data_IF_466419116912
#
_entry.id   IF_466419116912
#
_cell.length_a   1.000
_cell.length_b   1.000
_cell.length_c   1.000
_cell.angle_alpha   90.00
_cell.angle_beta   90.00
_cell.angle_gamma   90.00
#
_symmetry.space_group_name_H-M   'P 1'
#
loop_
_entity.id
_entity.type
_entity.pdbx_description
1 polymer ?
#
# COMPACT_ATOMS: atom_id res chain seq x y z
N UNK A 1 -6.31 -2.58 -1.53
CA UNK A 1 -5.37 -3.88 -1.73
C UNK A 1 -5.12 -4.27 -2.70
N UNK A 2 -4.15 -3.76 -3.33
CA UNK A 2 -3.13 -4.50 -4.98
C UNK A 2 -2.50 -5.41 -5.13
N UNK A 3 -2.27 -6.16 -5.70
CA UNK A 3 -1.91 -7.36 -5.65
C UNK A 3 -0.93 -8.21 -4.45
N UNK A 4 -1.72 -8.14 -3.54
CA UNK A 4 -1.88 -9.18 -2.38
C UNK A 4 -0.76 -7.69 -1.15
N UNK A 5 -0.32 -6.54 -2.20
CA UNK A 5 0.13 -4.91 -0.88
C UNK A 5 -1.15 -4.24 -0.59
N UNK A 6 -0.94 -3.95 0.53
CA UNK A 6 -1.75 -2.66 0.99
C UNK A 6 -0.77 -1.65 0.74
N UNK A 7 -1.57 -0.57 -0.33
CA UNK A 7 -1.15 0.83 -0.48
C UNK A 7 -2.04 1.59 0.06
N UNK A 8 -1.61 2.86 0.85
CA UNK A 8 -1.96 4.22 1.24
C UNK A 8 -1.80 5.55 0.83
N UNK A 9 -2.79 5.99 0.70
CA UNK A 9 -3.03 7.61 0.02
C UNK A 9 -1.92 8.31 1.30
N UNK A 10 -0.30 9.11 0.49
CA UNK A 10 0.41 10.07 1.44
C UNK A 10 0.65 10.81 0.62
N UNK A 11 -0.29 11.81 1.72
CA UNK A 11 0.25 13.46 1.09
C UNK A 11 -0.92 14.27 1.75
N UNK A 12 -1.07 15.65 1.08
CA UNK A 12 -1.90 16.46 1.72
C UNK A 12 -3.38 15.78 0.91
N UNK A 13 -4.77 15.73 1.36
CA UNK A 13 -6.16 15.37 1.24
C UNK A 13 -6.33 16.31 -0.79
N UNK A 14 -5.56 17.30 -1.12
CA UNK A 14 -5.78 17.96 -1.76
C UNK A 14 -4.79 17.74 -3.22
N UNK A 15 -3.76 16.67 -3.03
CA UNK A 15 -3.24 16.08 -4.19
C UNK A 15 -2.75 14.92 -3.69
N UNK A 16 -4.28 13.82 -3.82
CA UNK A 16 -3.92 12.63 -3.94
C UNK A 16 -3.42 12.36 -5.12
N UNK A 17 -2.37 12.31 -5.55
CA UNK A 17 -2.12 11.86 -6.49
C UNK A 17 -0.96 10.51 -6.54
N UNK A 18 -0.72 10.55 -5.41
CA UNK A 18 0.43 9.19 -5.05
C UNK A 18 0.28 8.42 -3.72
N UNK A 19 -0.54 6.61 -4.23
CA UNK A 19 -0.56 6.06 -3.15
C UNK A 19 0.93 5.21 -3.20
N UNK A 20 1.24 5.40 -1.64
CA UNK A 20 2.61 4.14 -1.79
C UNK A 20 2.38 3.02 -0.85
N UNK A 21 3.26 1.86 -0.92
CA UNK A 21 3.22 0.57 0.47
C UNK A 21 3.01 1.31 1.37
N UNK A 22 2.15 0.84 1.83
CA UNK A 22 1.86 0.38 3.71
C UNK A 22 3.32 0.12 4.00
N UNK A 23 4.07 -0.51 3.97
CA UNK A 23 5.68 -0.87 4.33
C UNK A 23 6.83 -0.23 4.13
N UNK A 24 6.45 1.16 3.29
CA UNK A 24 7.09 1.78 3.15
C UNK A 24 8.12 2.86 3.97
N UNK A 25 7.29 3.18 5.10
CA UNK A 25 8.18 3.30 6.01
C UNK A 25 9.40 2.76 7.17
N UNK A 26 8.65 1.16 6.61
CA UNK A 26 9.59 -0.09 7.55
C UNK A 26 10.41 -0.92 6.70
N UNK A 27 10.36 -1.10 5.92
CA UNK A 27 10.94 -1.56 4.84
C UNK A 27 11.67 -0.64 3.49
N UNK A 28 11.57 0.62 4.06
CA UNK A 28 11.96 1.57 2.17
C UNK A 28 11.42 1.35 1.13
N UNK A 29 10.22 0.20 0.78
CA UNK A 29 9.77 0.11 0.09
C UNK A 29 9.20 1.36 -1.35
N UNK A 30 9.79 0.84 -2.44
CA UNK A 30 9.65 1.82 -3.54
C UNK A 30 8.90 1.75 -4.09
N UNK A 31 7.76 0.68 -4.25
CA UNK A 31 6.05 0.57 -5.00
C UNK A 31 5.45 1.70 -4.48
N UNK A 32 5.22 2.53 -5.49
CA UNK A 32 3.98 3.49 -5.65
C UNK A 32 3.23 3.30 -6.51
N UNK A 33 1.86 3.88 -6.38
CA UNK A 33 0.88 3.97 -7.32
C UNK A 33 0.78 5.69 -7.98
N UNK A 34 0.71 5.67 -9.33
CA UNK A 34 0.38 6.93 -9.59
C UNK A 34 -1.31 7.21 -9.98
N UNK A 35 -1.80 8.79 -9.28
CA UNK A 35 -3.40 8.11 -9.47
C UNK A 35 -3.80 9.46 -10.63
N UNK A 36 -4.60 9.51 -10.95
CA UNK A 36 -5.27 10.58 -12.25
C UNK A 36 -6.07 11.88 -11.34
N UNK A 37 -6.06 12.80 -11.96
CA UNK A 37 -6.82 13.72 -11.19
C UNK A 37 -7.93 12.99 -10.99
N UNK A 38 -9.00 12.19 -12.11
CA UNK A 38 -10.18 11.49 -11.50
C UNK A 38 -9.75 10.56 -10.66
N UNK A 39 -8.48 9.92 -10.14
CA UNK A 39 -8.36 9.39 -9.38
C UNK A 39 -8.13 7.88 -9.19
N UNK A 40 -8.43 7.58 -10.94
CA UNK A 40 -7.55 6.35 -11.37
C UNK A 40 -6.26 5.71 -11.45
N UNK A 41 -6.08 4.62 -10.96
CA UNK A 41 -4.42 4.53 -11.40
C UNK A 41 -3.91 4.40 -12.63
N UNK A 42 -2.98 5.65 -13.14
CA UNK A 42 -2.46 5.42 -14.35
C UNK A 42 -1.29 4.80 -14.04
N UNK A 43 -0.33 4.82 -13.35
CA UNK A 43 0.57 3.99 -13.27
C UNK A 43 0.82 3.19 -11.91
N UNK A 44 1.22 2.08 -11.90
CA UNK A 44 1.57 1.31 -10.99
C UNK A 44 2.81 0.40 -10.90
N UNK A 45 3.64 0.73 -9.87
CA UNK A 45 5.01 0.75 -10.09
C UNK A 45 5.06 -0.02 -8.99
N UNK A 46 4.70 -1.33 -8.97
CA UNK A 46 4.78 -2.62 -8.04
C UNK A 46 6.11 -3.39 -7.96
N UNK A 47 7.14 -2.62 -7.55
CA UNK A 47 8.81 -3.23 -7.30
C UNK A 47 9.13 -3.02 -5.67
N UNK A 48 8.40 -4.05 -5.15
CA UNK A 48 8.41 -4.64 -3.41
C UNK A 48 9.80 -4.94 -3.54
N UNK A 49 10.54 -4.42 -2.77
CA UNK A 49 11.44 -4.95 -2.07
C UNK A 49 11.31 -5.60 -0.33
N UNK A 50 10.48 -5.99 -0.16
CA UNK A 50 10.05 -7.24 0.55
C UNK A 50 8.66 -8.05 0.67
N UNK A 51 8.43 -9.19 1.01
CA UNK A 51 7.43 -9.97 1.13
C UNK A 51 5.78 -9.50 1.56
N UNK A 52 5.09 -10.27 0.91
CA UNK A 52 3.84 -9.41 1.35
C UNK A 52 3.48 -9.48 2.52
N UNK A 53 2.42 -9.00 3.10
CA UNK A 53 2.30 -8.75 4.64
C UNK A 53 1.08 -10.28 4.37
N UNK A 54 1.43 -11.28 5.83
CA UNK A 54 0.89 -11.87 6.11
C UNK A 54 -0.23 -11.79 7.27
N UNK A 55 -1.17 -11.43 6.74
CA UNK A 55 -2.21 -11.07 7.73
C UNK A 55 -2.72 -12.60 8.39
N UNK A 56 -2.81 -13.04 9.67
CA UNK A 56 -3.75 -14.02 10.12
C UNK A 56 -4.62 -13.38 10.77
N UNK A 57 -5.81 -13.74 10.44
CA UNK A 57 -7.32 -13.68 11.56
C UNK A 57 -7.21 -14.24 12.96
N UNK A 58 -6.96 -14.00 13.97
CA UNK A 58 -7.13 -14.69 14.66
C UNK A 58 -9.03 -14.97 15.06
N UNK A 59 -9.30 -16.22 15.89
CA UNK A 59 -10.30 -16.92 16.17
C UNK A 59 -11.51 -15.22 16.57
N UNK A 60 -11.00 -14.15 17.08
CA UNK A 60 -11.68 -13.03 17.49
C UNK A 60 -12.39 -11.69 16.84
N UNK A 61 -11.21 -12.14 15.50
CA UNK A 61 -11.75 -10.82 14.78
C UNK A 61 -11.58 -9.94 14.71
N UNK A 62 -9.90 -10.06 15.13
CA UNK A 62 -8.72 -9.07 15.20
C UNK A 62 -7.83 -9.16 13.86
N UNK A 63 -7.52 -8.09 13.14
CA UNK A 63 -6.46 -8.60 12.17
C UNK A 63 -5.01 -7.67 12.71
N UNK A 64 -4.37 -9.17 12.94
CA UNK A 64 -3.28 -8.79 13.22
C UNK A 64 -2.14 -8.95 12.23
N UNK A 65 -1.21 -8.28 12.31
CA UNK A 65 -0.42 -7.90 10.87
C UNK A 65 0.77 -8.66 11.70
N UNK A 66 1.63 -9.77 10.64
CA UNK A 66 2.63 -10.49 10.80
C UNK A 66 3.73 -10.36 10.59
N UNK A 67 4.71 -9.77 11.11
CA UNK A 67 5.88 -9.20 10.23
C UNK A 67 6.60 -9.81 9.22
#
# INVERSE_FOLDING_TARGET
MYEDYSFSYQGRKDVKKYLYCSRRLSTKCPARLHLDETGHIVKAHANHNHPPPKYTITKCGTYIKIA
#
